data_IF_557256133867
#
_entry.id   IF_557256133867
#
_cell.length_a   1.000
_cell.length_b   1.000
_cell.length_c   1.000
_cell.angle_alpha   90.00
_cell.angle_beta   90.00
_cell.angle_gamma   90.00
#
_symmetry.space_group_name_H-M   'P 1'
#
loop_
_entity.id
_entity.type
_entity.pdbx_description
1 polymer ?
#
# COMPACT_ATOMS: atom_id res chain seq x y z
N UNK A 1 14.53 -12.76 -13.35
CA UNK A 1 15.30 -11.90 -12.48
C UNK A 1 14.20 -10.31 -12.50
N UNK A 2 14.18 -9.47 -11.54
CA UNK A 2 14.08 -8.27 -11.81
C UNK A 2 14.69 -6.99 -12.73
N UNK A 3 14.00 -6.13 -13.27
CA UNK A 3 14.31 -5.32 -13.60
C UNK A 3 13.84 -3.63 -13.28
N UNK A 4 14.81 -2.45 -13.36
CA UNK A 4 14.32 -1.10 -13.02
C UNK A 4 13.07 -1.30 -13.89
N UNK A 5 12.27 -0.35 -13.10
CA UNK A 5 10.66 0.21 -13.54
C UNK A 5 9.49 -0.77 -13.98
N UNK A 6 10.02 -2.41 -13.42
CA UNK A 6 9.10 -3.42 -13.47
C UNK A 6 8.15 -2.74 -12.55
N UNK A 7 6.79 -3.15 -12.99
CA UNK A 7 5.60 -3.16 -11.64
C UNK A 7 5.42 -3.96 -10.61
N UNK A 8 4.99 -3.46 -9.84
CA UNK A 8 5.02 -4.31 -8.72
C UNK A 8 3.94 -4.66 -7.88
N UNK A 9 3.09 -3.96 -8.39
CA UNK A 9 1.65 -4.65 -8.01
C UNK A 9 0.47 -3.65 -8.88
N UNK A 10 -0.79 -4.02 -9.02
CA UNK A 10 -1.62 -2.90 -9.18
C UNK A 10 -2.44 -3.38 -8.15
N UNK A 11 -3.61 -2.06 -7.83
CA UNK A 11 -5.02 -1.73 -7.26
C UNK A 11 -6.00 -1.55 -7.68
N UNK A 12 -6.59 -1.87 -7.61
CA UNK A 12 -8.10 -2.17 -8.05
C UNK A 12 -9.04 -1.88 -6.81
N UNK A 13 -9.96 -0.40 -6.95
CA UNK A 13 -11.15 -0.12 -6.07
C UNK A 13 -12.26 -1.18 -6.10
N UNK A 14 -12.53 -1.80 -4.51
CA UNK A 14 -13.88 -2.10 -4.50
C UNK A 14 -14.72 -1.63 -4.04
N UNK A 15 -15.92 -1.74 -3.59
CA UNK A 15 -17.27 -0.83 -3.40
C UNK A 15 -16.93 -0.66 -1.85
N UNK A 16 -15.66 -0.71 -1.00
CA UNK A 16 -15.43 -0.49 0.36
C UNK A 16 -14.72 0.41 -0.26
N UNK A 17 -15.08 2.29 0.77
CA UNK A 17 -13.96 3.20 0.68
C UNK A 17 -12.99 2.86 1.84
N UNK A 18 -11.37 3.36 0.87
CA UNK A 18 -10.07 2.95 1.36
C UNK A 18 -9.70 1.25 1.11
N UNK A 19 -10.12 0.80 0.30
CA UNK A 19 -10.50 -0.23 0.71
C UNK A 19 -9.77 -0.76 -0.76
N UNK A 20 -8.52 -1.65 -1.00
CA UNK A 20 -8.38 -2.38 -2.77
C UNK A 20 -8.21 -3.64 -2.85
N UNK A 21 -8.82 -4.48 -3.40
CA UNK A 21 -7.86 -5.52 -4.79
C UNK A 21 -6.57 -5.67 -4.50
N UNK A 22 -5.33 -5.78 -4.52
CA UNK A 22 -4.42 -6.07 -4.82
C UNK A 22 -3.34 -7.33 -5.47
N UNK A 23 -2.90 -6.95 -6.93
CA UNK A 23 -2.23 -7.99 -7.39
C UNK A 23 -1.04 -7.58 -7.15
N UNK A 24 0.28 -8.25 -6.81
CA UNK A 24 1.27 -8.10 -6.80
C UNK A 24 2.23 -9.46 -6.93
N UNK A 25 3.54 -8.62 -7.87
CA UNK A 25 4.21 -9.65 -8.82
C UNK A 25 5.45 -9.76 -7.69
N UNK A 26 6.01 -11.08 -7.50
CA UNK A 26 6.91 -11.46 -7.39
C UNK A 26 8.33 -10.76 -8.26
N UNK A 27 9.76 -11.46 -8.15
CA UNK A 27 10.98 -11.47 -8.11
C UNK A 27 11.10 -12.22 -9.82
N UNK A 28 10.43 -12.89 -10.42
CA UNK A 28 10.06 -13.44 -11.25
C UNK A 28 9.06 -13.19 -11.70
N UNK A 29 7.87 -12.42 -11.63
CA UNK A 29 7.21 -11.67 -12.37
C UNK A 29 5.58 -12.52 -12.07
N UNK A 30 6.11 -13.46 -11.43
CA UNK A 30 4.04 -14.49 -10.93
C UNK A 30 3.70 -13.29 -10.11
N UNK A 31 2.03 -13.86 -10.22
CA UNK A 31 1.10 -13.15 -8.83
C UNK A 31 1.55 -14.05 -7.62
N UNK A 32 1.86 -12.94 -6.32
CA UNK A 32 2.11 -13.69 -5.25
C UNK A 32 1.11 -14.13 -4.57
N UNK A 33 -0.29 -14.26 -5.27
CA UNK A 33 -0.97 -15.09 -5.02
C UNK A 33 -2.62 -14.14 -4.58
N UNK A 34 -3.57 -15.25 -4.64
CA UNK A 34 -5.05 -14.89 -4.31
C UNK A 34 -4.98 -14.34 -2.93
N UNK A 35 -5.95 -13.29 -2.30
CA UNK A 35 -6.22 -12.11 -0.78
C UNK A 35 -5.38 -11.80 -0.63
N UNK A 36 -4.17 -10.62 -1.91
CA UNK A 36 -3.96 -9.66 -1.42
C UNK A 36 -4.56 -8.50 -1.69
N UNK A 37 -4.55 -7.96 -0.45
CA UNK A 37 -5.79 -6.91 -0.49
C UNK A 37 -4.64 -5.60 0.10
N UNK A 38 -5.03 -4.20 -0.28
CA UNK A 38 -4.55 -2.68 0.44
C UNK A 38 -5.54 -2.14 0.77
N UNK A 39 -5.32 -0.82 1.83
CA UNK A 39 -5.90 -0.23 2.38
C UNK A 39 -5.53 0.94 3.05
N UNK A 40 -5.92 2.32 3.10
CA UNK A 40 -5.55 3.31 3.31
C UNK A 40 -6.17 3.38 4.71
N UNK A 41 -5.13 3.85 5.74
CA UNK A 41 -5.47 4.38 7.01
C UNK A 41 -5.34 5.88 7.19
N UNK A 42 -6.14 6.04 8.43
CA UNK A 42 -5.95 7.39 8.64
C UNK A 42 -5.59 8.50 7.62
N UNK A 43 -6.17 8.33 6.31
CA UNK A 43 -6.15 9.29 5.47
C UNK A 43 -4.41 9.72 4.91
N UNK A 44 -3.57 8.69 5.60
CA UNK A 44 -2.19 9.04 5.26
C UNK A 44 -1.21 7.40 5.30
N UNK A 45 -1.49 6.20 5.86
CA UNK A 45 -0.53 5.08 5.75
C UNK A 45 -1.38 4.32 4.41
N UNK A 46 -0.63 3.70 3.61
CA UNK A 46 -1.12 2.51 2.74
C UNK A 46 -0.58 1.22 3.18
N UNK A 47 -1.64 0.32 3.39
CA UNK A 47 -1.27 -0.65 4.31
C UNK A 47 -1.20 -1.91 3.15
N UNK A 48 -0.42 -2.48 3.00
CA UNK A 48 -0.74 -3.50 1.71
C UNK A 48 -0.17 -4.97 2.71
N UNK A 49 -1.31 -5.77 2.90
CA UNK A 49 -1.88 -6.97 3.14
C UNK A 49 -1.31 -8.13 2.47
N UNK A 50 -0.23 -9.41 2.80
CA UNK A 50 -0.35 -10.36 2.34
C UNK A 50 -0.77 -11.60 3.42
N UNK A 51 -1.70 -12.12 3.57
CA UNK A 51 -2.51 -12.99 4.32
C UNK A 51 -1.65 -14.37 3.93
N UNK A 52 -1.50 -14.71 2.90
CA UNK A 52 -0.42 -16.51 2.59
C UNK A 52 0.78 -16.18 3.69
N UNK A 53 1.36 -14.62 3.46
CA UNK A 53 2.61 -14.84 3.87
C UNK A 53 3.03 -14.08 5.01
N UNK A 54 1.56 -13.99 6.24
CA UNK A 54 1.41 -13.43 7.07
C UNK A 54 2.07 -12.27 7.75
N UNK A 55 2.40 -11.09 6.27
CA UNK A 55 2.74 -10.14 6.42
C UNK A 55 2.67 -9.06 5.78
N UNK A 56 2.74 -7.50 6.25
CA UNK A 56 2.08 -6.46 5.94
C UNK A 56 3.08 -5.69 5.71
N UNK A 57 2.81 -4.47 4.85
CA UNK A 57 3.83 -3.46 4.39
C UNK A 57 3.03 -2.28 4.65
N UNK A 58 3.91 -1.31 5.30
CA UNK A 58 2.83 0.12 5.46
C UNK A 58 3.82 1.33 4.88
N UNK A 59 3.56 2.31 4.26
CA UNK A 59 4.02 3.33 3.51
C UNK A 59 3.45 4.43 4.37
N UNK A 60 4.32 5.51 4.86
CA UNK A 60 3.62 6.71 5.52
C UNK A 60 3.71 7.59 4.43
N UNK A 61 2.72 8.17 4.05
CA UNK A 61 2.69 9.50 3.54
C UNK A 61 3.58 10.43 3.55
N UNK A 62 5.11 10.67 2.60
CA UNK A 62 6.19 11.36 3.28
C UNK A 62 5.63 12.99 2.72
N UNK A 63 4.77 13.60 2.11
CA UNK A 63 4.33 15.34 2.08
C UNK A 63 4.75 15.63 3.89
N UNK A 64 5.53 16.17 3.92
CA UNK A 64 6.28 16.56 4.67
C UNK A 64 5.66 18.28 5.61
N UNK A 65 4.87 18.69 3.98
CA UNK A 65 4.32 19.87 4.12
C UNK A 65 2.65 19.90 5.35
N UNK A 66 2.00 18.41 5.48
CA UNK A 66 1.31 18.52 6.20
C UNK A 66 1.08 17.86 7.71
N UNK A 67 2.89 17.30 8.22
CA UNK A 67 3.24 17.31 9.13
C UNK A 67 3.02 18.29 10.24
N UNK A 68 3.87 19.42 9.26
CA UNK A 68 3.92 20.95 10.61
C UNK A 68 2.94 21.91 10.51
N UNK A 69 1.70 21.21 9.81
CA UNK A 69 0.32 21.91 9.97
C UNK A 69 -0.74 20.98 10.96
N UNK A 70 0.09 20.07 11.22
CA UNK A 70 -0.60 19.25 12.15
C UNK A 70 0.11 19.88 13.88
N UNK A 71 1.56 20.07 13.72
CA UNK A 71 2.03 20.36 15.10
C UNK A 71 1.54 21.35 15.37
N UNK A 72 1.45 22.99 14.33
CA UNK A 72 1.40 23.97 14.62
C UNK A 72 -0.33 23.89 15.09
N UNK A 73 -1.11 23.45 15.30
CA UNK A 73 -2.23 23.47 15.53
C UNK A 73 -2.88 23.14 17.26
N UNK A 74 -1.55 22.61 17.63
CA UNK A 74 -1.40 21.84 19.35
C UNK A 74 -0.39 22.67 20.18
N UNK A 75 -0.37 23.73 19.82
CA UNK A 75 0.74 24.85 20.17
C UNK A 75 -0.87 26.24 20.42
#
# INVERSE_FOLDING_TARGET
MWNACMIKGRLTSTRFLDHYLMQWFDAAGNDAGPECSADIQNQAILQLNFPLHHSRIRFARSDNRLLQSAEKQSK
#
